data_IF_617538578601
#
_entry.id   IF_617538578601
#
_cell.length_a   1.000
_cell.length_b   1.000
_cell.length_c   1.000
_cell.angle_alpha   90.00
_cell.angle_beta   90.00
_cell.angle_gamma   90.00
#
_symmetry.space_group_name_H-M   'P 1'
#
loop_
_entity.id
_entity.type
_entity.pdbx_description
1 polymer ?
#
# COMPACT_ATOMS: atom_id res chain seq x y z
N UNK A 1 -19.92 -13.47 10.36
CA UNK A 1 -19.07 -14.44 10.60
C UNK A 1 -18.13 -14.52 9.32
N UNK A 2 -18.62 -15.06 8.27
CA UNK A 2 -17.62 -15.01 7.03
C UNK A 2 -16.72 -13.45 7.10
N UNK A 3 -17.84 -12.09 7.01
CA UNK A 3 -16.44 -11.35 6.49
C UNK A 3 -15.69 -10.80 7.57
N UNK A 4 -15.88 -11.14 8.77
CA UNK A 4 -15.07 -11.11 9.53
C UNK A 4 -14.00 -11.79 9.63
N UNK A 5 -14.12 -13.30 8.79
CA UNK A 5 -12.67 -14.49 8.61
C UNK A 5 -11.93 -13.91 7.25
N UNK A 6 -12.67 -12.96 6.60
CA UNK A 6 -12.25 -12.50 5.54
C UNK A 6 -11.38 -11.29 5.94
N UNK A 7 -11.11 -10.62 7.02
CA UNK A 7 -10.50 -9.67 7.25
C UNK A 7 -9.41 -10.01 8.42
N UNK A 8 -9.61 -10.93 8.64
CA UNK A 8 -8.80 -11.80 9.33
C UNK A 8 -9.31 -11.04 10.83
N UNK A 9 -10.69 -11.01 11.22
CA UNK A 9 -10.55 -10.35 12.50
C UNK A 9 -11.75 -11.33 13.21
N UNK A 10 -11.57 -12.48 12.95
CA UNK A 10 -12.79 -13.84 13.38
C UNK A 10 -12.51 -14.00 14.93
N UNK A 11 -11.22 -14.20 15.42
CA UNK A 11 -11.18 -14.16 16.67
C UNK A 11 -11.34 -12.84 17.52
N UNK A 12 -11.48 -11.61 16.89
CA UNK A 12 -11.79 -10.57 17.68
C UNK A 12 -13.30 -10.10 17.62
N UNK A 13 -14.12 -10.92 17.02
CA UNK A 13 -15.08 -11.03 17.56
C UNK A 13 -16.32 -10.47 18.75
N UNK A 14 -15.46 -10.55 19.70
CA UNK A 14 -16.30 -10.27 20.56
C UNK A 14 -15.31 -8.79 21.28
N UNK A 15 -14.55 -8.29 20.51
CA UNK A 15 -13.51 -7.11 21.46
C UNK A 15 -14.50 -5.86 20.66
N UNK A 16 -14.26 -5.03 21.64
CA UNK A 16 -15.00 -3.74 21.62
C UNK A 16 -14.17 -3.09 20.51
N UNK A 17 -14.40 -2.30 19.86
CA UNK A 17 -14.07 -1.66 18.34
C UNK A 17 -12.56 -1.00 19.21
N UNK A 18 -12.66 0.30 20.26
CA UNK A 18 -11.88 0.99 20.90
C UNK A 18 -10.58 0.38 21.29
N UNK A 19 -10.60 -1.05 21.50
CA UNK A 19 -9.41 -2.44 21.93
C UNK A 19 -8.80 -2.68 20.54
N UNK A 20 -8.91 -2.17 19.54
CA UNK A 20 -8.70 -2.39 18.16
C UNK A 20 -7.27 -1.93 17.81
N UNK A 21 -6.25 -2.43 16.78
CA UNK A 21 -5.40 -1.32 16.58
C UNK A 21 -5.53 -0.31 15.41
N UNK A 22 -5.22 0.11 14.81
CA UNK A 22 -5.66 1.21 13.58
C UNK A 22 -5.30 -0.14 12.56
N UNK A 23 -4.61 -0.93 12.13
CA UNK A 23 -4.93 -2.06 11.32
C UNK A 23 -6.06 -2.90 11.15
N UNK A 24 -6.24 -3.48 12.18
CA UNK A 24 -7.61 -3.84 12.55
C UNK A 24 -8.95 -3.25 12.55
N UNK A 25 -9.10 -1.90 12.90
CA UNK A 25 -9.56 -0.87 12.71
C UNK A 25 -10.14 -0.49 11.24
N UNK A 26 -8.98 -0.71 10.44
CA UNK A 26 -8.86 -0.29 8.69
C UNK A 26 -9.73 -1.43 8.48
N UNK A 27 -9.13 -2.68 8.53
CA UNK A 27 -10.07 -3.80 7.73
C UNK A 27 -11.45 -4.06 8.54
N UNK A 28 -11.76 -3.60 9.59
CA UNK A 28 -13.48 -3.98 10.07
C UNK A 28 -14.03 -2.67 9.31
N UNK A 29 -13.80 -1.44 9.45
CA UNK A 29 -13.87 -0.44 8.01
C UNK A 29 -14.67 -1.14 6.75
N UNK A 30 -13.65 -1.76 6.14
CA UNK A 30 -13.92 -2.34 4.96
C UNK A 30 -14.39 -3.44 5.34
N UNK A 31 -14.64 -4.64 5.93
CA UNK A 31 -15.60 -5.59 5.97
C UNK A 31 -17.26 -5.26 6.27
N UNK A 32 -17.22 -3.58 6.87
CA UNK A 32 -18.87 -3.24 7.42
C UNK A 32 -18.96 -2.50 5.51
N UNK A 33 -18.19 -2.06 4.58
CA UNK A 33 -18.31 -1.59 3.70
C UNK A 33 -19.06 -2.92 2.76
N UNK A 34 -18.61 -4.26 2.68
CA UNK A 34 -18.72 -5.15 2.30
C UNK A 34 -20.06 -5.93 2.65
N UNK A 35 -20.55 -5.65 3.56
CA UNK A 35 -21.86 -6.72 3.97
C UNK A 35 -23.33 -6.69 2.73
N UNK A 36 -23.19 -5.20 1.91
CA UNK A 36 -23.97 -5.13 0.76
C UNK A 36 -23.47 -6.34 -0.09
N UNK A 37 -22.40 -6.60 -0.31
CA UNK A 37 -21.50 -7.03 -1.29
C UNK A 37 -21.99 -6.02 -2.61
N UNK A 38 -20.94 -4.80 -2.00
CA UNK A 38 -20.92 -4.10 -3.73
C UNK A 38 -20.33 -4.59 -4.79
N UNK A 39 -20.59 -3.74 -5.74
CA UNK A 39 -19.77 -3.86 -6.97
C UNK A 39 -18.85 -2.85 -7.43
N UNK A 40 -18.80 -1.98 -6.54
CA UNK A 40 -17.85 -1.17 -6.65
C UNK A 40 -17.55 -0.30 -5.28
N UNK A 41 -16.09 -0.41 -4.74
CA UNK A 41 -15.63 -0.26 -3.45
C UNK A 41 -14.53 0.97 -3.63
N UNK A 42 -15.31 1.91 -2.87
CA UNK A 42 -14.05 3.20 -2.98
C UNK A 42 -12.87 2.99 -1.71
N UNK A 43 -11.90 3.30 -1.88
CA UNK A 43 -11.14 3.24 -0.62
C UNK A 43 -9.94 4.59 -0.76
N UNK A 44 -10.20 5.31 0.28
CA UNK A 44 -9.19 6.36 0.41
C UNK A 44 -8.15 6.74 1.29
N UNK A 45 -7.06 6.25 0.52
CA UNK A 45 -5.64 6.23 1.14
C UNK A 45 -5.73 5.24 2.52
N UNK A 46 -6.50 3.33 2.20
CA UNK A 46 -6.01 2.46 3.00
C UNK A 46 -5.20 1.93 3.77
N UNK A 47 -3.98 2.58 2.95
CA UNK A 47 -3.11 2.03 3.92
C UNK A 47 -2.05 3.00 4.46
N UNK A 48 -2.56 4.04 4.94
CA UNK A 48 -2.00 5.49 5.69
C UNK A 48 -1.72 5.32 6.77
N UNK A 49 -0.85 5.19 7.81
CA UNK A 49 -0.10 5.18 8.94
C UNK A 49 -0.55 3.93 9.02
N UNK A 50 -0.33 2.46 8.69
CA UNK A 50 0.14 1.31 8.90
C UNK A 50 0.90 1.03 8.77
N UNK A 51 1.90 -0.15 9.94
CA UNK A 51 3.06 -1.08 9.76
C UNK A 51 3.14 -1.80 8.56
N UNK A 52 4.20 -1.98 8.26
CA UNK A 52 4.63 -2.86 7.11
C UNK A 52 3.60 -4.14 6.98
N UNK A 53 3.50 -4.75 8.16
CA UNK A 53 2.85 -6.09 7.81
C UNK A 53 1.22 -5.89 8.20
N UNK A 54 0.78 -4.91 8.48
CA UNK A 54 -0.41 -4.24 8.51
C UNK A 54 -1.18 -4.11 7.09
N UNK A 55 -0.06 -3.40 6.12
CA UNK A 55 -0.49 -2.91 4.70
C UNK A 55 -0.27 -4.29 3.87
N UNK A 56 0.97 -4.90 4.25
CA UNK A 56 0.42 -6.37 3.32
C UNK A 56 -0.51 -7.19 3.42
N UNK A 57 -1.03 -7.17 4.77
CA UNK A 57 -2.15 -7.99 5.10
C UNK A 57 -3.41 -7.63 4.32
N UNK A 58 -3.24 -6.02 4.33
CA UNK A 58 -4.62 -4.95 3.73
C UNK A 58 -4.64 -5.23 2.44
N UNK A 59 -3.12 -5.13 1.56
CA UNK A 59 -3.23 -5.60 0.07
C UNK A 59 -3.96 -6.61 -0.21
N UNK A 60 -3.28 -7.63 0.87
CA UNK A 60 -3.81 -9.26 0.42
C UNK A 60 -6.16 -9.22 0.46
N UNK A 61 -5.86 -8.43 1.30
CA UNK A 61 -7.87 -8.39 1.69
C UNK A 61 -7.80 -7.38 0.22
N UNK A 62 -7.60 -6.19 -0.14
CA UNK A 62 -8.24 -5.70 -1.40
C UNK A 62 -7.81 -6.95 -2.61
N UNK A 63 -7.09 -7.43 -2.35
CA UNK A 63 -6.96 -8.64 -4.18
C UNK A 63 -7.69 -9.27 -3.73
N UNK A 64 -8.06 -10.35 -2.60
CA UNK A 64 -9.21 -10.98 -2.23
C UNK A 64 -11.27 -10.62 -2.72
N UNK A 65 -10.77 -9.35 -2.28
CA UNK A 65 -12.41 -8.68 -2.81
C UNK A 65 -12.14 -8.58 -4.35
N UNK A 66 -11.37 -7.87 -4.82
CA UNK A 66 -11.03 -8.16 -6.97
C UNK A 66 -11.10 -9.19 -6.78
N UNK A 67 -10.92 -10.17 -6.98
CA UNK A 67 -10.90 -11.41 -7.16
C UNK A 67 -12.29 -12.17 -7.04
N UNK A 68 -13.41 -11.66 -5.95
CA UNK A 68 -14.69 -11.96 -5.87
C UNK A 68 -15.30 -11.16 -6.68
N UNK A 69 -14.77 -10.58 -7.77
CA UNK A 69 -15.64 -9.54 -9.01
C UNK A 69 -15.92 -8.27 -8.77
N UNK A 70 -15.61 -7.93 -7.44
CA UNK A 70 -15.86 -6.49 -7.17
C UNK A 70 -14.85 -5.42 -7.89
N UNK A 71 -14.97 -4.41 -8.33
CA UNK A 71 -14.48 -2.99 -8.76
C UNK A 71 -13.90 -2.12 -7.46
N UNK A 72 -12.44 -2.57 -7.11
CA UNK A 72 -12.07 -1.71 -6.25
C UNK A 72 -11.03 -0.12 -7.11
N UNK A 73 -11.53 0.87 -6.59
CA UNK A 73 -11.26 2.25 -6.60
C UNK A 73 -10.53 2.48 -5.46
N UNK A 74 -9.12 3.14 -5.42
CA UNK A 74 -8.00 3.33 -4.51
C UNK A 74 -7.27 4.94 -4.62
N UNK A 75 -7.55 5.37 -3.68
CA UNK A 75 -6.81 6.46 -3.85
C UNK A 75 -5.12 6.33 -3.09
N UNK A 76 -4.19 6.76 -3.08
CA UNK A 76 -2.93 6.80 -3.13
C UNK A 76 -2.01 7.34 -3.00
N UNK A 77 -0.82 7.22 -2.50
CA UNK A 77 0.18 8.47 -2.42
C UNK A 77 1.56 7.68 -2.89
N UNK A 78 1.63 6.47 -2.22
CA UNK A 78 2.68 5.51 -1.97
C UNK A 78 2.17 4.24 -3.54
N UNK A 79 3.35 4.80 -4.07
CA UNK A 79 3.68 4.36 -5.75
C UNK A 79 3.41 2.91 -5.75
N UNK A 80 3.99 2.28 -4.69
CA UNK A 80 4.47 0.48 -4.77
C UNK A 80 2.98 0.02 -4.29
N UNK A 81 2.46 0.66 -3.54
CA UNK A 81 0.91 0.35 -3.59
C UNK A 81 -0.27 0.45 -4.88
N UNK A 82 -0.12 1.49 -5.76
CA UNK A 82 -0.80 1.81 -6.95
C UNK A 82 0.00 0.67 -7.70
N UNK A 83 1.43 0.42 -8.24
CA UNK A 83 1.91 -0.42 -8.75
C UNK A 83 1.22 -1.85 -7.91
N UNK A 84 1.29 -2.55 -7.09
CA UNK A 84 0.35 -4.06 -7.10
C UNK A 84 -0.76 -4.30 -6.89
N UNK A 85 -1.24 -3.25 -6.87
CA UNK A 85 -3.06 -3.03 -6.66
C UNK A 85 -3.68 -2.78 -7.99
N UNK A 86 -3.02 -2.18 -8.42
CA UNK A 86 -3.73 -1.56 -9.90
C UNK A 86 -3.83 -1.89 -10.87
N UNK A 87 -4.55 -2.34 -11.82
CA UNK A 87 -4.88 -2.74 -13.07
C UNK A 87 -4.65 -1.48 -14.18
N UNK A 88 -4.97 -0.77 -13.55
CA UNK A 88 -4.67 0.82 -14.00
C UNK A 88 -4.66 1.84 -12.78
N UNK A 89 -3.96 3.02 -13.63
CA UNK A 89 -3.23 4.02 -12.63
C UNK A 89 -4.05 5.47 -13.55
N UNK A 90 -4.53 6.19 -12.80
CA UNK A 90 -4.61 7.76 -13.09
C UNK A 90 -3.83 8.52 -12.14
N UNK A 91 -2.88 9.25 -12.85
CA UNK A 91 -2.33 10.25 -12.32
C UNK A 91 -2.61 11.37 -12.19
N UNK A 92 -2.93 12.02 -11.32
CA UNK A 92 -3.58 13.61 -11.23
C UNK A 92 -2.75 14.75 -10.42
N UNK A 93 -2.42 15.56 -11.28
CA UNK A 93 -2.26 16.84 -10.46
C UNK A 93 -2.90 18.01 -11.11
N UNK A 94 -2.83 19.02 -9.76
CA UNK A 94 -3.68 20.03 -10.04
C UNK A 94 -5.73 19.94 -10.27
N UNK A 95 -5.67 18.51 -9.84
CA UNK A 95 -7.26 18.61 -10.27
C UNK A 95 -7.63 17.88 -11.75
N UNK A 96 -6.47 17.45 -12.47
CA UNK A 96 -6.95 16.66 -13.47
C UNK A 96 -6.13 15.24 -13.74
N UNK A 97 -6.99 14.88 -14.33
CA UNK A 97 -5.49 13.68 -14.70
C UNK A 97 -4.79 13.71 -15.59
N UNK A 98 -3.74 13.75 -15.70
CA UNK A 98 -2.65 13.56 -16.49
C UNK A 98 -1.73 12.31 -17.04
N UNK A 99 -1.93 11.42 -16.81
CA UNK A 99 -2.03 9.97 -17.10
C UNK A 99 -3.18 9.05 -16.76
N UNK A 100 -3.21 7.93 -17.75
CA UNK A 100 -4.50 7.17 -17.27
C UNK A 100 -3.74 5.63 -18.33
N UNK A 101 -2.79 5.03 -17.31
CA UNK A 101 -2.65 3.44 -17.90
C UNK A 101 -2.70 2.61 -17.19
N UNK A 102 -1.61 0.83 -17.48
CA UNK A 102 -1.57 0.10 -16.79
C UNK A 102 -0.31 0.54 -16.01
N UNK A 103 0.44 0.56 -14.96
CA UNK A 103 1.86 0.51 -14.47
C UNK A 103 2.66 0.40 -15.16
N UNK A 104 2.92 -1.12 -16.00
CA UNK A 104 3.70 -1.18 -16.94
C UNK A 104 3.82 -0.33 -18.13
N UNK A 105 2.67 0.20 -18.64
CA UNK A 105 3.07 0.54 -19.76
C UNK A 105 3.63 1.96 -19.47
N UNK A 106 2.63 2.66 -17.83
CA UNK A 106 3.27 4.11 -17.88
C UNK A 106 5.15 3.80 -17.67
N UNK A 107 5.54 2.88 -17.06
CA UNK A 107 7.11 2.63 -16.99
C UNK A 107 7.55 2.35 -18.26
N UNK A 108 6.99 1.71 -19.01
CA UNK A 108 7.89 1.54 -20.19
C UNK A 108 7.93 2.83 -21.37
N UNK A 109 6.65 3.63 -21.40
CA UNK A 109 6.40 4.75 -22.20
C UNK A 109 7.42 5.85 -21.53
N UNK A 110 8.06 5.79 -20.31
CA UNK A 110 8.88 6.45 -19.38
C UNK A 110 10.72 5.90 -20.00
N UNK A 111 10.54 4.34 -20.16
CA UNK A 111 11.63 4.19 -20.59
C UNK A 111 11.95 4.44 -21.87
N UNK A 112 10.87 4.52 -22.88
CA UNK A 112 10.88 4.42 -24.46
C UNK A 112 11.60 6.00 -24.83
N UNK A 113 11.07 7.27 -23.68
CA UNK A 113 11.17 8.55 -23.87
C UNK A 113 12.58 9.00 -23.83
N UNK A 114 13.73 8.14 -23.66
CA UNK A 114 14.86 8.16 -23.13
C UNK A 114 15.33 8.41 -21.36
N UNK A 115 13.94 8.32 -20.79
CA UNK A 115 14.59 8.04 -18.98
C UNK A 115 15.70 7.38 -18.76
N UNK A 116 16.51 7.41 -18.42
CA UNK A 116 17.67 6.55 -17.51
C UNK A 116 17.63 6.86 -16.18
N UNK A 117 17.36 6.24 -14.90
CA UNK A 117 17.55 6.45 -13.63
C UNK A 117 18.79 6.68 -13.12
N UNK A 118 19.20 8.36 -12.84
CA UNK A 118 20.25 8.39 -12.45
C UNK A 118 20.88 7.16 -11.65
N UNK A 119 21.65 6.53 -11.81
CA UNK A 119 23.38 5.68 -10.66
C UNK A 119 22.92 6.22 -9.65
N UNK A 120 22.59 5.51 -8.55
CA UNK A 120 22.68 5.84 -6.79
C UNK A 120 24.13 6.45 -6.71
N UNK A 121 24.59 7.61 -6.89
CA UNK A 121 25.61 8.00 -5.87
C UNK A 121 25.56 7.04 -4.66
N UNK A 122 26.54 6.74 -4.30
CA UNK A 122 26.83 6.54 -3.10
C UNK A 122 26.90 7.18 -2.19
N UNK A 123 26.21 7.59 -1.79
CA UNK A 123 26.11 8.88 -0.93
C UNK A 123 26.70 8.36 0.58
N UNK A 124 27.33 8.52 1.06
CA UNK A 124 28.01 8.41 2.67
C UNK A 124 26.85 8.50 3.18
N UNK A 125 26.86 6.46 4.05
CA UNK A 125 25.60 6.13 5.27
C UNK A 125 26.03 6.97 6.75
N UNK A 126 25.21 7.02 7.45
CA UNK A 126 25.34 6.92 9.12
C UNK A 126 26.78 6.31 9.58
N UNK A 127 26.66 5.11 8.68
CA UNK A 127 27.77 3.90 9.51
C UNK A 127 29.00 4.68 8.96
N UNK A 128 28.97 5.36 7.21
CA UNK A 128 30.67 6.21 6.85
C UNK A 128 30.76 6.92 7.92
N UNK A 129 29.77 7.92 8.20
CA UNK A 129 30.15 9.22 9.23
C UNK A 129 30.70 8.36 10.94
N UNK A 130 30.24 7.36 11.12
CA UNK A 130 30.14 7.02 12.34
C UNK A 130 31.80 6.51 12.70
N UNK A 131 32.13 5.56 11.50
CA UNK A 131 33.70 5.32 10.90
C UNK A 131 34.74 6.21 10.93
N UNK A 132 34.66 7.53 10.45
CA UNK A 132 34.83 8.56 9.64
C UNK A 132 35.46 9.18 11.01
N UNK A 133 34.30 9.41 12.16
CA UNK A 133 34.07 10.34 13.33
C UNK A 133 35.27 9.25 14.73
N UNK A 134 35.45 8.10 14.49
CA UNK A 134 35.64 7.50 15.66
C UNK A 134 36.57 6.50 15.46
N UNK A 135 36.78 6.20 13.81
CA UNK A 135 38.11 5.47 13.57
C UNK A 135 37.74 3.86 14.01
N UNK A 136 36.62 3.17 14.28
CA UNK A 136 36.47 2.45 14.66
C UNK A 136 34.68 1.59 14.17
N UNK A 137 35.48 0.43 13.74
CA UNK A 137 34.22 -0.70 13.01
C UNK A 137 33.55 -0.63 14.54
N UNK A 138 31.72 -0.51 13.82
CA UNK A 138 30.85 -1.05 14.33
C UNK A 138 31.27 -2.54 14.67
N UNK A 139 31.06 -2.96 15.98
CA UNK A 139 31.71 -3.98 16.06
C UNK A 139 29.61 -4.92 16.36
N UNK A 140 29.75 -5.98 15.60
CA UNK A 140 28.33 -6.73 15.59
C UNK A 140 28.47 -7.92 17.15
N UNK A 141 27.66 -7.63 17.48
CA UNK A 141 27.26 -8.51 18.57
C UNK A 141 26.29 -9.47 18.88
#
# INVERSE_FOLDING_TARGET
>A
MQLLKLVNLADKAKNKYKEMSGGQKQRFSIATTLINRPKIVFLDEPTTGLDPQARRNLWELIQDIRSKGATVIITTHYMDEAEQLCDRIAIMDEGRIIALASPDKMIDDLVASGFEKPKPVKAANLEDVFISLTGKEMRDE
#
